data_IF_688027015614
#
_entry.id   IF_688027015614
#
_cell.length_a   1.000
_cell.length_b   1.000
_cell.length_c   1.000
_cell.angle_alpha   90.00
_cell.angle_beta   90.00
_cell.angle_gamma   90.00
#
_symmetry.space_group_name_H-M   'P 1'
#
loop_
_entity.id
_entity.type
_entity.pdbx_description
1 polymer ?
#
# COMPACT_ATOMS: atom_id res chain seq x y z
N UNK A 1 -6.04 -27.07 -15.43
CA UNK A 1 -5.84 -26.10 -14.52
C UNK A 1 -4.34 -25.91 -13.88
N UNK A 2 -3.55 -26.82 -14.58
CA UNK A 2 -2.31 -26.54 -14.74
C UNK A 2 -1.36 -25.95 -14.92
N UNK A 3 -1.79 -25.49 -16.32
CA UNK A 3 -1.06 -24.15 -16.86
C UNK A 3 -1.38 -23.05 -16.33
N UNK A 4 -2.52 -22.58 -16.16
CA UNK A 4 -2.87 -21.57 -16.09
C UNK A 4 -2.28 -20.42 -14.59
N UNK A 5 -2.19 -21.62 -13.46
CA UNK A 5 -1.69 -21.37 -12.40
C UNK A 5 -0.30 -21.26 -12.23
N UNK A 6 0.36 -21.89 -13.34
CA UNK A 6 1.62 -21.89 -13.51
C UNK A 6 2.29 -20.65 -13.81
N UNK A 7 1.48 -20.13 -15.05
CA UNK A 7 1.35 -18.56 -16.02
C UNK A 7 1.41 -17.48 -14.75
N UNK A 8 0.63 -17.72 -13.51
CA UNK A 8 -0.14 -16.73 -12.86
C UNK A 8 1.30 -16.81 -11.43
N UNK A 9 1.86 -17.70 -11.16
CA UNK A 9 3.18 -17.99 -10.48
C UNK A 9 4.27 -17.32 -11.44
N UNK A 10 4.68 -17.46 -12.62
CA UNK A 10 5.22 -16.84 -13.20
C UNK A 10 5.42 -15.73 -13.27
N UNK A 11 3.80 -14.97 -13.61
CA UNK A 11 3.60 -13.18 -13.24
C UNK A 11 4.05 -12.61 -12.39
N UNK A 12 3.63 -13.99 -11.27
CA UNK A 12 4.13 -13.30 -10.03
C UNK A 12 4.93 -13.14 -9.64
N UNK A 13 5.94 -13.86 -9.86
CA UNK A 13 6.74 -13.96 -9.41
C UNK A 13 7.63 -14.77 -8.33
N UNK A 14 6.27 -15.97 -7.88
CA UNK A 14 6.59 -16.91 -6.91
C UNK A 14 6.29 -18.24 -6.77
N UNK A 15 6.07 -18.55 -6.16
CA UNK A 15 5.86 -20.50 -6.26
C UNK A 15 4.42 -20.77 -6.56
N UNK A 16 3.78 -22.06 -6.84
CA UNK A 16 2.99 -21.61 -7.48
C UNK A 16 1.86 -22.07 -6.20
N UNK A 17 2.33 -22.68 -5.40
CA UNK A 17 1.83 -22.65 -3.77
C UNK A 17 1.09 -21.27 -3.05
N UNK A 18 1.81 -20.09 -4.00
CA UNK A 18 1.24 -18.03 -3.70
C UNK A 18 0.33 -17.97 -4.18
N UNK A 19 0.45 -18.21 -5.45
CA UNK A 19 -1.18 -18.49 -6.54
C UNK A 19 -2.34 -18.46 -6.02
N UNK A 20 -3.35 -17.90 -5.31
CA UNK A 20 -4.32 -18.57 -4.93
C UNK A 20 -5.63 -18.69 -6.17
N UNK A 21 -6.41 -19.46 -6.07
CA UNK A 21 -7.82 -19.47 -6.97
C UNK A 21 -8.48 -18.12 -7.04
N UNK A 22 -9.40 -17.51 -7.16
CA UNK A 22 -10.52 -17.24 -7.02
C UNK A 22 -11.27 -17.02 -7.79
N UNK A 23 -12.80 -17.17 -7.53
CA UNK A 23 -14.23 -17.09 -8.25
C UNK A 23 -15.01 -15.89 -7.66
N UNK A 24 -15.49 -14.84 -8.00
CA UNK A 24 -15.62 -13.88 -7.75
C UNK A 24 -17.34 -13.17 -8.37
N UNK A 25 -18.41 -13.22 -8.53
CA UNK A 25 -19.23 -11.79 -8.84
C UNK A 25 -18.56 -10.10 -8.65
N UNK A 26 -18.39 -9.65 -9.59
CA UNK A 26 -17.96 -8.43 -9.96
C UNK A 26 -19.38 -7.37 -9.34
N UNK A 27 -19.07 -6.86 -8.24
CA UNK A 27 -20.21 -5.91 -7.20
C UNK A 27 -19.98 -4.73 -8.45
N UNK A 28 -19.68 -4.16 -9.59
CA UNK A 28 -19.40 -2.80 -10.35
C UNK A 28 -20.40 -3.65 -11.65
N UNK A 29 -20.22 -4.82 -11.99
CA UNK A 29 -20.79 -5.57 -12.57
C UNK A 29 -21.56 -6.65 -12.40
N UNK A 30 -22.71 -6.80 -12.01
CA UNK A 30 -23.23 -8.26 -11.37
C UNK A 30 -23.07 -9.10 -12.03
N UNK A 31 -23.76 -9.03 -13.47
CA UNK A 31 -23.85 -10.34 -14.51
C UNK A 31 -22.55 -10.87 -15.34
N UNK A 32 -21.09 -10.27 -14.28
CA UNK A 32 -20.07 -10.89 -14.88
C UNK A 32 -19.38 -11.68 -13.29
N UNK A 33 -19.42 -12.80 -13.59
CA UNK A 33 -17.82 -13.54 -12.38
C UNK A 33 -16.99 -14.16 -13.28
N UNK A 34 -15.78 -12.97 -12.33
CA UNK A 34 -14.30 -13.36 -12.33
C UNK A 34 -13.87 -14.52 -12.03
N UNK A 35 -12.87 -15.48 -12.61
CA UNK A 35 -12.27 -16.76 -12.14
C UNK A 35 -10.99 -16.01 -12.67
N UNK A 36 -10.06 -16.46 -11.33
CA UNK A 36 -8.50 -16.27 -11.47
C UNK A 36 -7.30 -16.74 -10.53
N UNK A 37 -6.50 -15.92 -10.85
CA UNK A 37 -5.10 -16.19 -9.76
C UNK A 37 -5.13 -15.31 -8.83
N UNK A 38 -4.75 -15.39 -7.12
CA UNK A 38 -4.29 -13.53 -7.06
C UNK A 38 -3.05 -14.14 -5.95
N UNK A 39 -2.12 -13.21 -6.48
CA UNK A 39 -0.60 -13.36 -5.40
C UNK A 39 -1.10 -12.92 -3.83
N UNK A 40 -0.75 -13.83 -3.05
CA UNK A 40 -1.02 -13.01 -1.46
C UNK A 40 0.46 -13.25 -0.78
N UNK A 41 1.52 -13.03 -1.27
CA UNK A 41 2.93 -12.68 -0.91
C UNK A 41 2.99 -11.56 -1.25
N UNK A 42 3.74 -10.59 0.00
CA UNK A 42 4.12 -9.35 0.24
C UNK A 42 5.02 -9.00 -0.83
N UNK A 43 5.20 -8.21 -1.77
CA UNK A 43 6.18 -7.80 -2.23
C UNK A 43 5.56 -6.87 -3.15
N UNK A 44 6.44 -6.49 -4.75
CA UNK A 44 5.93 -5.74 -5.60
C UNK A 44 4.20 -5.82 -6.61
N UNK A 45 4.44 -7.51 -6.45
CA UNK A 45 3.43 -7.93 -6.78
C UNK A 45 1.91 -8.73 -5.88
N UNK A 46 2.27 -8.30 -4.71
CA UNK A 46 1.29 -8.43 -3.58
C UNK A 46 -0.10 -7.63 -3.47
N UNK A 47 -0.87 -9.04 -3.78
CA UNK A 47 -2.44 -8.26 -4.54
C UNK A 47 -2.64 -8.26 -5.64
N UNK A 48 -1.82 -8.45 -6.56
CA UNK A 48 -2.13 -9.02 -8.01
C UNK A 48 -2.77 -9.98 -8.68
N UNK A 49 -3.48 -9.72 -9.82
CA UNK A 49 -4.56 -10.81 -10.15
C UNK A 49 -3.73 -10.89 -11.50
N UNK A 50 -4.66 -12.41 -12.06
CA UNK A 50 -4.14 -13.04 -12.88
C UNK A 50 -5.54 -13.62 -13.08
N UNK A 51 -6.65 -12.84 -14.27
CA UNK A 51 -7.87 -12.99 -14.84
C UNK A 51 -7.91 -14.38 -15.78
N UNK A 52 -8.36 -15.37 -16.01
CA UNK A 52 -8.47 -16.21 -16.29
C UNK A 52 -9.84 -16.80 -17.82
N UNK A 53 -11.05 -16.84 -16.74
CA UNK A 53 -12.17 -16.32 -17.13
C UNK A 53 -13.31 -15.35 -16.63
N UNK A 54 -14.27 -14.91 -17.76
CA UNK A 54 -15.33 -14.14 -17.37
C UNK A 54 -17.06 -15.29 -17.99
N UNK A 55 -17.68 -14.96 -16.81
CA UNK A 55 -18.64 -15.69 -17.34
C UNK A 55 -18.74 -17.08 -17.27
N UNK A 56 -17.73 -18.27 -16.61
CA UNK A 56 -17.42 -19.41 -17.40
C UNK A 56 -16.47 -19.62 -18.30
N UNK A 57 -16.37 -18.41 -19.05
CA UNK A 57 -15.95 -18.48 -20.86
C UNK A 57 -14.13 -17.95 -20.93
N UNK A 58 -13.73 -19.25 -20.80
CA UNK A 58 -11.76 -18.87 -21.02
C UNK A 58 -11.58 -17.74 -21.89
N UNK A 59 -10.70 -16.75 -21.42
CA UNK A 59 -9.85 -16.07 -22.17
C UNK A 59 -9.28 -16.09 -22.92
N UNK A 60 -9.24 -15.92 -24.12
CA UNK A 60 -8.14 -15.70 -25.16
C UNK A 60 -6.68 -15.84 -24.80
N UNK A 61 -6.69 -14.53 -23.88
CA UNK A 61 -4.91 -14.57 -23.16
C UNK A 61 -5.36 -13.80 -21.64
N UNK A 62 -5.05 -14.25 -20.49
CA UNK A 62 -4.88 -13.96 -19.52
C UNK A 62 -5.04 -12.68 -19.48
N UNK A 63 -5.58 -12.12 -18.55
CA UNK A 63 -5.53 -10.20 -17.94
C UNK A 63 -5.08 -9.74 -17.03
N UNK A 64 -3.56 -9.68 -17.03
CA UNK A 64 -2.65 -9.79 -15.55
C UNK A 64 -3.17 -8.14 -14.68
N UNK A 65 -3.69 -8.08 -13.55
CA UNK A 65 -3.99 -6.72 -13.24
C UNK A 65 -2.58 -6.50 -11.66
N UNK A 66 -1.96 -5.28 -11.95
CA UNK A 66 -1.25 -5.35 -11.01
C UNK A 66 -1.71 -4.63 -9.68
N UNK A 67 -1.37 -5.24 -8.80
CA UNK A 67 -1.49 -4.95 -7.61
C UNK A 67 -0.85 -3.43 -6.39
N UNK A 68 -1.41 -2.75 -5.69
CA UNK A 68 -0.94 -1.77 -5.11
C UNK A 68 0.47 -2.16 -4.40
N UNK A 69 1.67 -2.09 -4.82
CA UNK A 69 2.86 -1.85 -3.69
C UNK A 69 3.07 -1.23 -2.66
N UNK A 70 3.89 -2.17 -1.47
CA UNK A 70 3.73 -1.37 -0.29
C UNK A 70 4.72 -0.80 -0.34
N UNK A 71 4.03 0.21 0.50
CA UNK A 71 5.25 1.83 0.38
C UNK A 71 6.56 1.07 1.50
N UNK A 72 7.51 1.44 1.30
CA UNK A 72 8.54 1.68 2.36
C UNK A 72 9.04 2.35 2.68
N UNK A 73 10.03 2.50 3.87
CA UNK A 73 10.43 3.35 4.80
C UNK A 73 11.97 3.88 4.48
N UNK A 74 12.34 5.20 3.87
CA UNK A 74 13.64 5.45 3.40
C UNK A 74 14.64 5.40 4.35
N UNK A 75 14.50 5.02 5.85
CA UNK A 75 15.58 4.65 6.52
C UNK A 75 16.20 3.69 6.81
N UNK A 76 17.58 3.24 7.41
CA UNK A 76 18.26 2.26 7.12
C UNK A 76 18.12 1.39 8.25
N UNK A 77 17.30 -0.23 8.14
CA UNK A 77 16.90 -0.58 9.38
C UNK A 77 18.48 -1.07 10.21
N UNK A 78 18.17 -0.48 11.74
CA UNK A 78 19.53 -0.51 12.56
C UNK A 78 20.04 -1.80 12.86
N UNK A 79 19.99 -3.35 12.28
CA UNK A 79 19.76 -4.05 12.86
C UNK A 79 21.24 -4.60 11.81
N UNK A 80 21.51 -4.28 10.85
CA UNK A 80 22.48 -4.05 10.20
C UNK A 80 23.63 -2.87 10.75
N UNK A 81 23.39 -1.90 11.62
CA UNK A 81 24.54 -1.13 11.86
C UNK A 81 25.01 -1.68 13.38
N UNK A 82 25.18 -3.01 13.64
CA UNK A 82 25.62 -3.05 14.91
C UNK A 82 26.59 -3.94 14.49
N UNK A 83 26.77 -4.62 13.65
CA UNK A 83 28.28 -4.95 12.63
C UNK A 83 29.40 -3.02 12.38
N UNK A 84 28.73 -2.12 12.45
CA UNK A 84 29.52 -0.87 12.61
C UNK A 84 29.72 -0.80 14.12
N UNK A 85 30.69 -1.54 14.52
CA UNK A 85 31.47 -1.53 15.64
C UNK A 85 31.91 -0.21 15.91
N UNK A 86 31.40 0.82 16.18
CA UNK A 86 32.64 1.95 16.73
C UNK A 86 33.11 1.20 17.56
N UNK A 87 34.58 1.89 17.11
CA UNK A 87 35.60 1.16 17.95
C UNK A 87 36.12 2.63 18.95
N UNK A 88 35.38 2.58 19.45
CA UNK A 88 35.44 3.50 21.25
C UNK A 88 36.59 2.63 22.01
N UNK A 89 37.71 3.16 21.61
CA UNK A 89 38.99 3.31 22.21
C UNK A 89 38.62 3.74 24.09
N UNK A 90 38.93 3.49 24.74
CA UNK A 90 38.95 3.42 26.30
C UNK A 90 39.34 5.44 26.71
N UNK A 91 38.31 5.34 28.09
CA UNK A 91 38.87 6.26 28.94
C UNK A 91 38.77 7.98 29.09
N UNK A 92 37.93 7.91 29.56
CA UNK A 92 37.49 8.94 30.52
C UNK A 92 35.86 9.78 31.03
N UNK A 93 35.88 9.65 32.34
CA UNK A 93 34.50 9.88 33.07
C UNK A 93 33.78 10.95 32.59
N UNK A 94 33.25 11.07 31.39
CA UNK A 94 32.27 12.48 31.88
C UNK A 94 30.99 12.44 31.82
N UNK A 95 30.35 13.34 32.30
CA UNK A 95 28.95 13.35 33.07
C UNK A 95 28.23 13.06 31.37
N UNK A 96 27.28 12.33 31.54
CA UNK A 96 26.11 11.19 30.51
C UNK A 96 25.23 12.50 30.19
N UNK A 97 25.33 13.34 29.04
CA UNK A 97 24.79 14.38 28.41
C UNK A 97 23.66 13.26 28.25
N UNK A 98 22.25 13.40 28.60
CA UNK A 98 21.24 13.02 27.74
C UNK A 98 20.89 12.97 26.38
N UNK A 99 21.26 12.10 25.64
CA UNK A 99 21.72 11.24 24.44
C UNK A 99 19.88 11.88 23.87
N UNK A 100 20.74 12.86 22.92
CA UNK A 100 19.39 13.76 22.33
C UNK A 100 18.59 12.21 21.40
N UNK A 101 17.57 12.00 21.67
CA UNK A 101 17.12 10.62 20.81
C UNK A 101 17.64 10.49 19.37
N UNK A 102 18.41 9.57 19.13
CA UNK A 102 19.59 10.02 17.79
C UNK A 102 18.48 9.94 16.09
N UNK A 103 18.27 10.89 15.75
CA UNK A 103 17.36 11.28 14.29
C UNK A 103 18.00 10.12 13.65
N UNK A 104 16.62 8.89 12.89
CA UNK A 104 16.59 8.56 12.08
C UNK A 104 17.47 8.55 11.02
N UNK A 105 18.44 7.51 10.46
CA UNK A 105 19.33 8.01 9.64
C UNK A 105 18.94 7.54 8.35
N UNK A 106 18.70 8.68 7.50
CA UNK A 106 17.98 8.21 5.91
C UNK A 106 19.00 7.01 5.30
N UNK A 107 18.59 6.05 4.44
CA UNK A 107 18.98 5.78 3.25
C UNK A 107 20.10 6.22 2.78
N UNK A 108 21.85 6.15 2.52
CA UNK A 108 22.33 6.73 1.82
C UNK A 108 22.69 6.30 0.36
N UNK A 109 21.83 5.41 -0.18
CA UNK A 109 20.92 5.12 -1.37
C UNK A 109 19.62 4.34 -1.04
N UNK A 110 18.73 5.01 -1.76
CA UNK A 110 17.67 4.43 -2.66
C UNK A 110 17.50 3.37 -3.56
N UNK A 111 16.53 2.47 -3.42
CA UNK A 111 16.90 1.07 -4.46
C UNK A 111 15.77 1.99 -5.84
N UNK A 112 16.47 2.01 -6.69
CA UNK A 112 15.96 2.92 -7.68
C UNK A 112 16.86 2.21 -9.11
N UNK A 113 16.22 2.76 -10.47
CA UNK A 113 16.64 2.24 -11.10
C UNK A 113 17.76 2.84 -11.97
N UNK A 114 18.87 3.05 -12.68
CA UNK A 114 20.17 3.86 -12.94
C UNK A 114 19.68 5.24 -13.59
N UNK A 115 18.64 5.38 -13.77
CA UNK A 115 18.19 6.28 -14.56
C UNK A 115 17.30 7.55 -14.00
N UNK A 116 17.86 8.05 -12.63
CA UNK A 116 17.03 8.87 -12.03
C UNK A 116 16.99 10.18 -12.60
N UNK A 117 16.08 11.05 -12.87
CA UNK A 117 15.62 12.05 -13.45
C UNK A 117 14.70 13.21 -12.61
N UNK A 118 13.69 12.70 -12.00
CA UNK A 118 12.81 13.32 -11.62
C UNK A 118 12.79 12.62 -9.69
N UNK A 119 12.14 13.39 -9.02
CA UNK A 119 11.25 12.96 -8.24
C UNK A 119 10.01 13.59 -7.58
N UNK A 120 8.96 12.73 -7.13
CA UNK A 120 7.95 13.67 -6.88
C UNK A 120 7.49 13.16 -5.45
N UNK A 121 6.98 14.27 -4.53
CA UNK A 121 6.61 13.99 -3.16
C UNK A 121 4.64 14.43 -3.60
N UNK A 122 4.00 13.73 -3.18
CA UNK A 122 2.37 13.72 -2.88
C UNK A 122 2.05 13.34 -1.32
N UNK A 123 0.51 13.76 -1.32
CA UNK A 123 0.33 13.47 0.02
C UNK A 123 -0.56 12.10 0.33
N UNK A 124 0.70 11.71 1.32
CA UNK A 124 -0.22 10.66 2.22
C UNK A 124 -1.63 10.51 2.74
N UNK A 125 -2.38 10.31 2.09
CA UNK A 125 -3.73 10.25 2.56
C UNK A 125 -4.13 9.01 3.48
N UNK A 126 -4.84 9.33 4.17
CA UNK A 126 -4.79 8.27 5.55
C UNK A 126 -6.74 7.69 5.28
N UNK A 127 -6.68 6.48 4.62
CA UNK A 127 -7.88 5.63 4.76
C UNK A 127 -7.53 4.45 4.08
N UNK A 128 -8.46 3.94 3.18
CA UNK A 128 -8.43 2.61 2.67
C UNK A 128 -8.47 2.79 1.11
N UNK A 129 -6.98 2.22 0.52
CA UNK A 129 -6.23 2.26 -0.79
C UNK A 129 -7.77 1.06 -1.47
N UNK A 130 -8.30 2.14 -2.59
CA UNK A 130 -9.35 1.14 -3.49
C UNK A 130 -8.68 0.99 -4.86
N UNK A 131 -8.03 0.20 -5.70
CA UNK A 131 -7.65 0.20 -6.79
C UNK A 131 -8.65 -0.39 -8.12
N UNK A 132 -8.76 0.70 -8.82
CA UNK A 132 -9.80 0.41 -10.12
C UNK A 132 -9.16 -0.04 -10.98
N UNK A 133 -9.69 -1.42 -11.72
CA UNK A 133 -9.00 -1.79 -12.64
C UNK A 133 -9.83 -1.89 -14.19
N UNK A 134 -8.75 -2.05 -15.62
CA UNK A 134 -9.85 -2.53 -16.44
C UNK A 134 -9.41 -3.86 -16.63
N UNK A 135 -10.65 -4.67 -17.05
CA UNK A 135 -10.58 -5.65 -17.57
C UNK A 135 -11.71 -6.35 -18.82
N UNK A 136 -11.07 -7.01 -19.93
CA UNK A 136 -12.47 -6.90 -21.09
C UNK A 136 -12.46 -8.58 -21.25
N UNK A 137 -13.79 -8.83 -21.91
CA UNK A 137 -14.12 -10.19 -22.27
C UNK A 137 -13.48 -10.46 -23.80
N UNK A 138 -13.55 -11.71 -24.00
CA UNK A 138 -12.97 -12.08 -25.56
C UNK A 138 -13.79 -11.31 -27.11
N UNK A 139 -14.93 -10.38 -26.44
CA UNK A 139 -15.51 -9.68 -27.63
C UNK A 139 -14.82 -8.25 -27.55
N UNK A 140 -13.88 -8.23 -26.54
CA UNK A 140 -13.24 -6.72 -26.10
C UNK A 140 -14.37 -6.23 -25.54
N UNK A 141 -15.56 -6.51 -25.07
CA UNK A 141 -16.05 -5.28 -24.06
C UNK A 141 -15.03 -4.88 -23.08
N UNK A 142 -14.79 -3.58 -22.65
CA UNK A 142 -14.39 -3.06 -21.64
C UNK A 142 -15.38 -3.00 -20.32
N UNK A 143 -15.10 -3.55 -19.18
CA UNK A 143 -15.52 -3.59 -17.96
C UNK A 143 -14.50 -2.54 -16.92
N UNK A 144 -15.04 -2.49 -15.96
CA UNK A 144 -14.06 -1.43 -14.42
C UNK A 144 -14.91 -1.98 -13.26
N UNK A 145 -13.57 -2.61 -12.70
CA UNK A 145 -14.12 -2.89 -11.22
C UNK A 145 -12.71 -2.20 -10.30
N UNK A 146 -13.21 -2.62 -9.22
CA UNK A 146 -12.36 -2.23 -7.99
C UNK A 146 -12.20 -3.49 -7.21
N UNK A 147 -11.08 -3.16 -6.24
CA UNK A 147 -10.64 -4.31 -5.00
C UNK A 147 -9.40 -3.39 -4.39
N UNK A 148 -9.44 -4.07 -2.60
CA UNK A 148 -8.75 -4.03 -1.92
C UNK A 148 -7.05 -4.68 -1.98
N UNK A 149 -5.80 -4.42 -1.61
CA UNK A 149 -5.00 -5.28 -1.64
C UNK A 149 -4.93 -6.39 -1.59
N UNK A 150 -5.92 -7.26 -0.41
CA UNK A 150 -6.05 -8.31 -0.12
C UNK A 150 -7.49 -9.32 0.07
N UNK A 151 -8.12 -8.63 -1.90
CA UNK A 151 -9.37 -9.40 -1.89
C UNK A 151 -9.35 -8.84 -3.84
N UNK A 152 -9.97 -9.96 -4.31
CA UNK A 152 -9.78 -9.94 -5.55
C UNK A 152 -10.77 -8.87 -6.59
N UNK A 153 -11.93 -8.73 -5.44
CA UNK A 153 -13.16 -7.66 -5.76
C UNK A 153 -13.40 -6.78 -4.55
N UNK A 154 -14.27 -5.58 -4.88
CA UNK A 154 -14.26 -4.87 -3.21
C UNK A 154 -15.75 -5.48 -3.13
N UNK A 155 -15.41 -5.60 -1.43
CA UNK A 155 -16.92 -5.88 -0.87
C UNK A 155 -16.50 -4.98 0.66
N UNK A 156 -17.79 -5.10 1.07
CA UNK A 156 -18.47 -4.76 2.49
C UNK A 156 -17.37 -5.76 3.53
N UNK A 157 -16.86 -5.62 4.61
CA UNK A 157 -16.73 -6.48 5.41
C UNK A 157 -16.94 -6.34 6.84
N UNK A 158 -16.65 -7.42 7.94
CA UNK A 158 -16.44 -6.79 9.27
C UNK A 158 -15.41 -5.30 9.66
N UNK A 159 -14.39 -5.32 9.09
CA UNK A 159 -13.72 -4.34 8.99
C UNK A 159 -14.24 -3.15 8.43
N UNK A 160 -15.23 -2.40 7.47
CA UNK A 160 -15.28 -1.32 7.24
C UNK A 160 -16.44 -1.68 5.62
N UNK A 161 -17.30 -0.45 5.57
CA UNK A 161 -18.07 -0.56 4.95
C UNK A 161 -17.50 -0.03 3.37
N UNK A 162 -16.33 -0.25 2.59
CA UNK A 162 -15.66 -0.37 1.94
C UNK A 162 -16.31 -0.31 0.55
N UNK A 163 -17.40 -0.82 0.08
CA UNK A 163 -18.09 -0.94 -0.81
C UNK A 163 -19.18 -0.19 -1.39
N UNK A 164 -20.00 -0.14 -0.16
CA UNK A 164 -20.91 0.89 0.63
C UNK A 164 -20.11 2.61 -0.17
N UNK A 165 -19.08 2.74 0.51
CA UNK A 165 -18.25 4.02 0.45
C UNK A 165 -17.77 4.21 -0.13
N UNK A 166 -16.86 4.02 -0.68
CA UNK A 166 -16.61 3.63 -2.75
C UNK A 166 -17.86 4.48 -3.70
N UNK A 167 -18.91 3.48 -3.41
CA UNK A 167 -20.02 3.97 -4.95
C UNK A 167 -20.32 5.50 -3.84
N UNK A 168 -20.56 5.42 -3.04
CA UNK A 168 -20.63 6.84 -2.36
C UNK A 168 -19.67 7.83 -3.02
N UNK A 169 -18.78 7.24 -2.75
CA UNK A 169 -17.58 8.58 -3.07
C UNK A 169 -17.39 8.43 -5.10
N UNK A 170 -18.13 7.96 -5.38
CA UNK A 170 -18.32 7.60 -7.23
C UNK A 170 -19.51 8.60 -7.44
N UNK A 171 -20.57 8.40 -6.96
CA UNK A 171 -21.62 8.55 -7.72
C UNK A 171 -22.75 9.55 -6.59
N UNK A 172 -22.23 9.79 -5.24
CA UNK A 172 -23.18 10.40 -4.14
C UNK A 172 -23.86 9.49 -3.38
N UNK A 173 -24.43 9.86 -2.57
CA UNK A 173 -25.29 8.96 -1.21
C UNK A 173 -26.55 8.48 -1.52
N UNK A 174 -27.16 9.63 -2.65
CA UNK A 174 -28.59 9.42 -3.19
C UNK A 174 -28.85 8.84 -4.70
N UNK A 175 -27.54 8.49 -5.00
CA UNK A 175 -27.63 7.56 -6.44
C UNK A 175 -27.89 6.40 -6.35
N UNK A 176 -28.45 5.95 -7.19
CA UNK A 176 -29.06 5.00 -7.59
C UNK A 176 -27.93 4.08 -8.90
N UNK A 177 -27.02 4.72 -9.10
CA UNK A 177 -26.25 4.03 -10.21
C UNK A 177 -25.55 2.72 -9.27
N UNK A 178 -24.85 2.02 -9.63
CA UNK A 178 -24.31 0.51 -9.10
C UNK A 178 -23.28 0.28 -10.13
N UNK A 179 -22.95 0.52 -10.99
CA UNK A 179 -22.57 0.11 -12.25
C UNK A 179 -21.50 1.19 -12.41
N UNK A 180 -19.73 1.08 -13.37
CA UNK A 180 -18.84 2.07 -14.08
C UNK A 180 -19.33 1.73 -15.03
N UNK A 181 -19.98 3.03 -15.98
CA UNK A 181 -19.79 3.09 -17.08
C UNK A 181 -18.08 3.57 -17.59
N UNK A 182 -17.81 2.54 -18.71
CA UNK A 182 -16.41 3.01 -19.35
C UNK A 182 -16.32 3.91 -19.99
N UNK A 183 -17.36 4.44 -20.90
CA UNK A 183 -18.42 5.57 -21.74
C UNK A 183 -18.07 7.16 -21.00
N UNK A 184 -18.75 6.57 -19.54
CA UNK A 184 -19.00 8.30 -19.29
C UNK A 184 -18.75 8.02 -17.39
N UNK A 185 -17.76 7.53 -17.16
CA UNK A 185 -17.11 7.31 -15.78
C UNK A 185 -17.11 8.30 -14.70
N UNK A 186 -17.44 8.32 -13.78
CA UNK A 186 -17.47 9.68 -12.62
C UNK A 186 -15.94 10.28 -12.77
N UNK A 187 -16.07 11.73 -12.23
CA UNK A 187 -15.09 12.18 -12.92
C UNK A 187 -13.87 11.86 -12.19
N UNK A 188 -13.63 11.40 -11.05
CA UNK A 188 -12.37 10.78 -10.32
C UNK A 188 -11.75 9.42 -11.38
N UNK A 189 -12.39 8.69 -12.07
CA UNK A 189 -12.08 7.75 -12.98
C UNK A 189 -11.98 8.30 -14.83
N UNK A 190 -12.19 9.61 -15.29
CA UNK A 190 -12.56 10.25 -16.41
C UNK A 190 -10.80 9.80 -17.48
N UNK A 191 -9.92 10.69 -16.72
CA UNK A 191 -8.49 10.06 -17.08
C UNK A 191 -8.13 8.84 -17.32
N UNK A 192 -8.37 7.67 -16.34
CA UNK A 192 -8.26 6.58 -15.96
C UNK A 192 -8.55 6.05 -17.63
N UNK A 193 -9.82 5.59 -17.69
CA UNK A 193 -10.79 5.26 -19.03
C UNK A 193 -10.51 5.76 -20.42
N UNK A 194 -9.98 7.00 -20.50
CA UNK A 194 -9.55 7.60 -21.78
C UNK A 194 -8.16 7.31 -22.42
N UNK A 195 -6.88 6.67 -21.19
CA UNK A 195 -6.02 5.93 -21.35
C UNK A 195 -5.51 4.34 -21.67
N UNK A 196 -5.69 3.82 -22.97
CA UNK A 196 -5.88 2.88 -23.38
C UNK A 196 -4.81 1.67 -22.49
N UNK A 197 -3.69 2.34 -22.67
CA UNK A 197 -2.16 1.97 -22.03
C UNK A 197 -2.04 1.89 -20.37
N UNK A 198 -3.80 2.76 -19.72
CA UNK A 198 -3.16 2.46 -17.91
C UNK A 198 -4.48 0.82 -17.92
N UNK A 199 -3.92 0.37 -17.05
CA UNK A 199 -4.33 -1.17 -16.64
C UNK A 199 -4.91 -0.49 -15.57
N UNK A 200 -4.42 0.28 -14.87
CA UNK A 200 -5.16 0.18 -13.06
C UNK A 200 -4.76 1.50 -12.72
N UNK A 201 -5.97 2.35 -11.78
CA UNK A 201 -5.58 3.80 -11.13
C UNK A 201 -5.85 3.16 -9.49
N UNK A 202 -4.87 3.78 -8.48
CA UNK A 202 -4.87 3.80 -7.29
C UNK A 202 -5.37 4.92 -6.56
N UNK A 203 -6.26 4.94 -5.90
CA UNK A 203 -7.15 5.86 -4.82
C UNK A 203 -7.06 5.90 -3.25
N UNK A 204 -7.22 6.28 -2.87
CA UNK A 204 -7.36 6.19 -1.24
C UNK A 204 -8.90 7.06 -0.65
N UNK A 205 -9.83 6.00 -0.77
CA UNK A 205 -11.12 6.17 -0.34
C UNK A 205 -10.68 7.10 1.45
N UNK A 206 -11.02 8.28 1.56
CA UNK A 206 -11.11 8.98 3.18
C UNK A 206 -11.96 9.69 3.36
N UNK A 207 -12.28 10.14 4.35
CA UNK A 207 -13.10 10.73 4.80
C UNK A 207 -13.45 11.14 6.42
N UNK A 208 -14.51 11.50 7.03
CA UNK A 208 -15.32 11.53 8.38
C UNK A 208 -15.80 10.11 8.57
N UNK A 209 -16.35 9.77 7.35
CA UNK A 209 -16.92 8.38 7.15
C UNK A 209 -16.73 7.45 6.92
N UNK A 210 -15.07 7.23 7.16
CA UNK A 210 -14.16 6.41 6.88
C UNK A 210 -13.02 7.04 7.69
N UNK A 211 -12.54 6.55 9.56
CA UNK A 211 -12.31 7.53 10.43
C UNK A 211 -10.56 6.26 10.28
N UNK A 212 -10.12 7.65 10.68
CA UNK A 212 -7.92 6.91 10.35
C UNK A 212 -7.50 7.89 11.62
N UNK A 213 -5.96 8.11 11.51
CA UNK A 213 -5.44 8.76 12.48
C UNK A 213 -5.83 10.65 12.03
N UNK A 214 -5.90 10.97 10.56
CA UNK A 214 -6.39 12.19 9.83
C UNK A 214 -7.83 12.42 9.90
N UNK A 215 -7.93 13.76 10.92
CA UNK A 215 -9.29 14.78 10.28
C UNK A 215 -9.41 15.07 9.26
N UNK A 216 -10.68 14.86 8.47
CA UNK A 216 -10.93 15.30 7.24
C UNK A 216 -12.18 16.18 7.86
N UNK A 217 -12.63 16.99 7.01
CA UNK A 217 -13.31 18.55 6.84
C UNK A 217 -13.99 18.07 5.70
N UNK A 218 -14.29 16.84 4.89
CA UNK A 218 -15.43 16.25 3.89
C UNK A 218 -16.15 14.55 3.93
N UNK A 219 -16.99 14.29 4.20
CA UNK A 219 -17.65 12.82 4.34
C UNK A 219 -16.66 11.74 3.53
N UNK A 220 -16.74 11.46 2.48
CA UNK A 220 -15.72 11.01 1.94
C UNK A 220 -15.93 10.96 0.57
N UNK A 221 -14.47 10.74 0.23
CA UNK A 221 -13.95 10.85 -1.27
C UNK A 221 -13.10 9.90 -1.42
N UNK A 222 -12.85 9.49 -3.07
CA UNK A 222 -11.59 9.12 -3.57
C UNK A 222 -10.40 10.18 -3.91
N UNK A 223 -9.36 10.19 -3.41
CA UNK A 223 -7.82 10.80 -3.57
C UNK A 223 -7.30 9.88 -4.61
N UNK A 224 -7.37 9.88 -6.01
CA UNK A 224 -6.35 9.21 -6.67
C UNK A 224 -4.90 9.93 -6.30
N UNK A 225 -4.08 8.38 -6.40
CA UNK A 225 -2.79 8.47 -6.25
C UNK A 225 -1.72 8.53 -7.29
N UNK A 226 -2.00 7.66 -8.27
CA UNK A 226 -1.24 7.06 -9.30
C UNK A 226 -1.47 5.86 -10.42
N UNK A 227 -1.45 5.60 -11.29
CA UNK A 227 -1.98 5.17 -12.51
C UNK A 227 -0.89 3.76 -12.45
N UNK A 228 -1.23 2.92 -12.98
CA UNK A 228 -0.25 1.70 -13.30
C UNK A 228 -0.76 1.31 -14.92
N UNK A 229 0.47 1.09 -15.43
CA UNK A 229 0.45 0.54 -16.92
C UNK A 229 0.04 -0.50 -16.94
N UNK A 230 -0.68 -1.05 -18.25
CA UNK A 230 -0.71 -2.48 -18.64
C UNK A 230 0.75 -3.39 -18.93
N UNK A 231 1.51 -2.68 -19.05
CA UNK A 231 3.00 -3.12 -19.67
C UNK A 231 3.90 -2.76 -19.06
N UNK A 232 4.50 -4.02 -18.06
CA UNK A 232 4.96 -3.97 -16.72
C UNK A 232 5.19 -3.52 -15.46
N UNK A 233 3.66 -3.11 -15.29
CA UNK A 233 3.25 -2.10 -14.06
C UNK A 233 3.32 -1.03 -13.69
N UNK A 234 5.08 0.04 -14.76
CA UNK A 234 4.98 1.01 -14.27
C UNK A 234 3.84 2.16 -13.48
N UNK A 235 4.71 2.68 -12.55
CA UNK A 235 3.63 4.00 -12.07
C UNK A 235 3.92 5.04 -12.19
N UNK A 236 2.61 5.96 -12.95
CA UNK A 236 2.80 7.38 -12.90
C UNK A 236 2.16 7.80 -11.90
N UNK A 237 2.77 8.78 -11.07
CA UNK A 237 1.61 9.68 -9.84
C UNK A 237 0.99 10.77 -10.44
N UNK A 238 -0.19 10.73 -9.71
CA UNK A 238 -1.30 11.85 -10.00
C UNK A 238 -0.70 12.90 -8.91
N UNK A 239 -0.24 13.89 -9.65
CA UNK A 239 0.29 15.43 -8.91
C UNK A 239 -1.05 16.30 -9.33
N UNK A 240 -1.97 16.67 -8.62
CA UNK A 240 -2.69 18.19 -8.27
C UNK A 240 -1.99 19.33 -8.29
N UNK A 241 -1.70 20.01 -9.39
CA UNK A 241 -1.04 21.16 -9.64
C UNK A 241 -1.77 22.29 -8.76
N UNK A 242 -3.16 22.28 -8.34
CA UNK A 242 -3.80 23.24 -7.28
C UNK A 242 -3.36 22.96 -5.66
N UNK A 243 -2.49 21.94 -5.30
CA UNK A 243 -2.02 21.57 -3.94
C UNK A 243 -0.77 21.27 -3.90
N UNK A 244 -0.28 22.77 -3.12
CA UNK A 244 1.29 23.57 -3.12
C UNK A 244 1.24 22.19 -2.19
N UNK A 245 0.77 21.09 -1.48
CA UNK A 245 1.73 19.90 -0.88
C UNK A 245 2.06 19.07 -1.93
N UNK A 246 1.57 19.23 -3.00
CA UNK A 246 2.28 17.92 -3.87
C UNK A 246 3.37 18.56 -5.32
N UNK A 247 4.40 17.69 -4.92
CA UNK A 247 5.26 18.80 -5.80
C UNK A 247 6.34 17.78 -6.82
N UNK A 248 6.56 18.29 -7.49
CA UNK A 248 7.82 17.94 -8.64
C UNK A 248 9.26 18.44 -8.59
N UNK A 249 10.24 17.44 -8.09
CA UNK A 249 11.19 18.29 -8.22
C UNK A 249 12.53 17.78 -9.35
N UNK A 250 13.27 18.12 -10.08
CA UNK A 250 14.31 17.84 -10.54
C UNK A 250 14.88 17.14 -9.63
N UNK A 251 15.92 16.00 -10.27
CA UNK A 251 17.30 15.30 -9.39
C UNK A 251 18.48 15.86 -9.75
N UNK A 252 18.55 15.80 -8.69
CA UNK A 252 19.35 16.62 -9.02
C UNK A 252 21.00 15.42 -8.12
N UNK A 253 20.64 14.66 -6.98
CA UNK A 253 21.37 13.66 -6.03
C UNK A 253 20.31 13.19 -5.04
N UNK A 254 21.08 12.07 -4.57
CA UNK A 254 20.04 12.04 -3.17
C UNK A 254 20.11 12.64 -2.08
N UNK A 255 21.32 13.11 -1.93
CA UNK A 255 21.62 14.08 -0.51
C UNK A 255 20.38 15.23 -0.72
N UNK A 256 20.34 15.96 -1.95
CA UNK A 256 19.38 16.87 -1.96
C UNK A 256 17.70 16.40 -1.58
N UNK A 257 17.49 15.53 -2.08
CA UNK A 257 16.10 14.64 -2.22
C UNK A 257 15.92 14.27 -0.69
N UNK A 258 17.00 14.02 0.10
CA UNK A 258 17.17 13.36 1.62
C UNK A 258 16.51 14.70 1.68
N UNK A 259 16.98 15.65 1.84
CA UNK A 259 17.12 17.30 2.44
C UNK A 259 15.51 17.74 2.56
N UNK A 260 15.37 17.19 1.35
CA UNK A 260 13.84 17.81 1.01
C UNK A 260 12.31 16.76 1.36
N UNK A 261 12.56 15.45 1.66
CA UNK A 261 12.14 14.66 2.66
C UNK A 261 12.17 15.14 3.93
N UNK A 262 13.29 15.13 4.07
CA UNK A 262 13.37 15.74 5.75
C UNK A 262 12.74 17.23 6.09
N UNK A 263 13.11 18.13 5.41
CA UNK A 263 12.16 19.31 5.17
C UNK A 263 10.46 19.24 5.54
N UNK A 264 10.22 18.45 4.60
CA UNK A 264 8.87 18.04 4.29
C UNK A 264 7.89 16.83 5.68
N UNK A 265 8.96 16.92 6.21
CA UNK A 265 8.51 15.83 7.62
C UNK A 265 8.74 16.92 8.73
N UNK A 266 9.46 17.94 8.97
CA UNK A 266 9.37 18.83 9.38
C UNK A 266 8.33 19.66 9.72
N UNK A 267 8.01 20.21 8.80
CA UNK A 267 6.94 21.10 8.37
C UNK A 267 5.59 20.50 8.63
N UNK A 268 5.55 18.89 8.13
CA UNK A 268 4.20 18.39 8.39
C UNK A 268 3.93 17.72 9.83
N UNK A 269 5.49 17.60 10.63
CA UNK A 269 5.01 17.85 12.10
C UNK A 269 4.63 18.96 12.86
N UNK A 270 4.98 20.51 12.33
CA UNK A 270 5.04 21.54 12.70
C UNK A 270 3.65 21.48 12.42
N UNK A 271 2.67 21.66 11.42
CA UNK A 271 1.88 21.33 10.88
C UNK A 271 0.15 20.53 11.90
N UNK A 272 0.66 19.34 12.18
CA UNK A 272 -0.09 18.54 13.39
C UNK A 272 0.08 18.74 15.00
N UNK A 273 1.19 19.84 14.96
CA UNK A 273 1.64 20.53 16.53
C UNK A 273 0.42 21.44 16.70
N UNK A 274 0.65 22.23 15.47
CA UNK A 274 -0.07 23.80 15.28
C UNK A 274 -1.80 23.48 15.39
N UNK A 275 -2.30 22.54 14.74
CA UNK A 275 -3.66 21.70 14.70
C UNK A 275 -4.02 21.21 16.21
N UNK A 276 -2.79 20.44 17.10
CA UNK A 276 -3.53 20.03 17.78
C UNK A 276 -3.77 21.05 19.05
N UNK A 277 -2.69 22.01 18.67
CA UNK A 277 -2.93 23.42 20.13
C UNK A 277 -4.06 24.08 19.67
N UNK A 278 -4.47 24.48 18.05
CA UNK A 278 -5.48 25.02 18.19
C UNK A 278 -6.90 24.26 18.63
N UNK A 279 -6.92 23.13 18.55
CA UNK A 279 -8.06 21.91 19.30
C UNK A 279 -7.94 21.58 20.49
N UNK A 280 -7.23 22.16 21.11
CA UNK A 280 -6.85 21.59 22.38
C UNK A 280 -6.77 20.21 22.67
N UNK A 281 -5.93 19.69 22.11
CA UNK A 281 -5.69 18.47 21.72
C UNK A 281 -4.46 17.63 22.38
N UNK A 282 -4.84 17.36 23.97
CA UNK A 282 -3.54 17.14 24.70
C UNK A 282 -2.91 15.66 24.29
N UNK A 283 -3.49 14.77 24.49
CA UNK A 283 -2.71 13.07 23.89
C UNK A 283 -2.37 13.57 22.20
N UNK A 284 -1.15 13.13 21.92
CA UNK A 284 -0.34 12.85 20.69
C UNK A 284 -1.00 12.35 19.78
N UNK A 285 -1.67 10.64 20.00
CA UNK A 285 -2.04 9.21 19.69
C UNK A 285 -3.32 9.14 19.47
N UNK A 286 -4.47 10.21 19.18
CA UNK A 286 -5.74 9.35 19.09
C UNK A 286 -6.18 9.70 17.99
N UNK A 287 -7.52 9.34 17.51
CA UNK A 287 -7.85 9.36 16.23
C UNK A 287 -8.63 11.23 16.00
N UNK A 288 -8.39 11.66 15.07
CA UNK A 288 -8.52 13.28 14.69
C UNK A 288 -7.52 14.34 15.31
N UNK A 289 -6.48 13.63 15.61
CA UNK A 289 -5.23 14.60 16.56
C UNK A 289 -4.29 15.03 15.26
N UNK A 290 -4.35 14.37 14.22
CA UNK A 290 -3.70 15.06 12.82
C UNK A 290 -4.27 15.70 11.56
N UNK A 291 -3.46 16.53 11.45
CA UNK A 291 -4.10 17.22 10.09
C UNK A 291 -3.36 16.42 8.71
N UNK A 292 -2.36 15.89 9.26
CA UNK A 292 -1.09 15.17 8.03
C UNK A 292 -1.03 14.04 8.28
N UNK A 293 -1.02 12.97 7.56
CA UNK A 293 -0.02 11.53 7.90
C UNK A 293 1.20 11.91 7.43
N UNK A 294 1.21 12.74 6.31
CA UNK A 294 3.02 12.99 5.54
C UNK A 294 2.45 12.73 4.59
N UNK A 295 3.59 12.47 4.11
CA UNK A 295 4.22 12.37 2.21
C UNK A 295 4.20 10.84 1.46
N UNK A 296 4.05 10.69 0.19
CA UNK A 296 4.58 9.43 0.15
C UNK A 296 5.23 10.44 -1.71
N UNK A 297 6.76 9.56 -1.36
CA UNK A 297 7.87 10.16 -2.26
C UNK A 297 8.26 9.12 -3.85
N UNK A 298 7.93 9.38 -4.82
CA UNK A 298 8.16 8.71 -5.99
C UNK A 298 9.59 9.24 -6.87
N UNK A 299 9.81 8.29 -6.73
CA UNK A 299 11.71 8.30 -7.32
C UNK A 299 11.33 7.86 -9.29
N UNK A 300 11.34 9.01 -10.02
CA UNK A 300 11.05 9.01 -11.17
C UNK A 300 12.16 8.66 -12.21
N UNK A 301 12.08 7.73 -13.25
CA UNK A 301 12.98 7.18 -13.87
C UNK A 301 13.02 7.29 -15.36
N UNK A 302 13.70 7.91 -16.24
CA UNK A 302 13.47 7.17 -17.69
C UNK A 302 13.72 5.82 -18.36
N UNK A 303 13.01 5.20 -18.85
CA UNK A 303 13.40 3.60 -18.54
C UNK A 303 14.42 3.43 -20.14
N UNK A 304 15.26 2.56 -19.36
CA UNK A 304 16.19 1.93 -19.64
C UNK A 304 16.06 1.47 -21.54
N UNK A 305 16.14 1.82 -22.67
CA UNK A 305 16.13 1.01 -23.38
C UNK A 305 16.66 -0.20 -23.77
N UNK A 306 17.40 -0.27 -22.75
CA UNK A 306 18.34 -1.90 -22.82
C UNK A 306 17.00 -2.99 -22.34
N UNK A 307 15.99 -2.77 -21.39
CA UNK A 307 15.59 -3.70 -21.10
C UNK A 307 13.55 -3.91 -22.13
N UNK A 308 14.05 -3.26 -23.27
CA UNK A 308 13.94 -4.35 -24.72
C UNK A 308 11.69 -4.78 -24.75
N UNK A 309 11.12 -4.26 -23.79
CA UNK A 309 9.66 -5.09 -23.50
C UNK A 309 8.58 -4.35 -23.98
N UNK A 310 9.25 -2.76 -24.05
CA UNK A 310 7.59 -1.53 -23.85
C UNK A 310 8.12 -0.38 -24.40
N UNK A 311 7.26 0.15 -25.32
CA UNK A 311 7.16 1.24 -25.73
C UNK A 311 6.09 2.32 -25.13
N UNK A 312 6.95 3.19 -23.98
CA UNK A 312 5.95 3.84 -23.15
C UNK A 312 6.33 5.50 -23.81
N UNK A 313 7.05 5.20 -25.40
CA UNK A 313 7.90 6.85 -25.62
C UNK A 313 9.05 6.91 -25.13
N UNK A 314 9.62 7.89 -25.50
CA UNK A 314 11.22 8.20 -25.12
C UNK A 314 11.39 8.75 -24.08
N UNK A 315 10.36 9.74 -24.38
CA UNK A 315 10.02 10.92 -22.96
C UNK A 315 9.42 10.50 -21.66
N UNK A 316 8.77 9.18 -21.39
CA UNK A 316 7.70 8.94 -20.60
C UNK A 316 9.17 8.87 -19.15
N UNK A 317 8.41 9.12 -18.16
CA UNK A 317 8.91 9.81 -16.70
C UNK A 317 7.98 9.33 -15.65
N UNK A 318 8.62 7.83 -14.67
CA UNK A 318 8.04 7.56 -13.79
C UNK A 318 8.60 6.44 -12.78
N UNK A 319 7.55 5.87 -11.95
CA UNK A 319 8.74 4.33 -11.33
C UNK A 319 8.42 3.25 -12.20
N UNK A 320 9.14 2.63 -12.46
CA UNK A 320 9.69 1.40 -13.44
C UNK A 320 9.51 0.27 -12.35
N UNK A 321 10.02 0.43 -11.30
CA UNK A 321 10.74 -0.79 -10.52
C UNK A 321 9.46 -1.03 -9.26
N UNK A 322 8.18 -0.17 -9.38
CA UNK A 322 6.74 -0.20 -8.58
C UNK A 322 7.37 0.13 -6.89
N UNK A 323 9.04 0.78 -6.53
CA UNK A 323 9.24 1.13 -4.79
C UNK A 323 8.26 2.57 -4.35
N UNK A 324 7.54 2.79 -3.59
CA UNK A 324 7.28 4.04 -3.07
C UNK A 324 7.74 3.84 -1.88
N UNK A 325 8.13 5.50 -1.30
CA UNK A 325 8.56 5.27 -0.22
C UNK A 325 7.56 6.40 1.08
N UNK A 326 6.98 5.64 2.10
CA UNK A 326 6.47 6.77 2.67
C UNK A 326 7.38 7.83 3.85
N UNK A 327 6.68 9.22 3.72
CA UNK A 327 7.77 10.11 4.64
C UNK A 327 6.34 10.70 5.43
N UNK A 328 7.09 10.18 6.94
CA UNK A 328 5.94 10.71 7.61
C UNK A 328 6.28 11.26 8.70
N UNK A 329 6.00 12.38 9.38
CA UNK A 329 6.82 13.07 10.40
C UNK A 329 6.56 12.46 11.61
N UNK A 330 7.61 12.75 12.50
CA UNK A 330 8.05 11.67 13.79
C UNK A 330 7.01 11.24 14.77
N UNK A 331 6.15 12.55 14.93
CA UNK A 331 4.83 12.11 15.43
C UNK A 331 3.77 11.45 15.05
N UNK A 332 3.33 11.18 13.85
CA UNK A 332 2.79 9.65 13.40
C UNK A 332 3.35 8.20 13.43
N UNK A 333 4.88 8.04 13.56
CA UNK A 333 5.95 7.21 13.80
C UNK A 333 5.40 6.74 15.26
N UNK A 334 5.58 7.89 16.08
CA UNK A 334 5.36 7.50 17.72
C UNK A 334 4.25 7.45 17.99
N UNK A 335 3.17 7.81 17.41
CA UNK A 335 1.52 6.54 17.82
C UNK A 335 1.54 5.57 17.90
N UNK A 336 1.98 4.61 17.19
CA UNK A 336 1.54 3.32 17.86
C UNK A 336 1.58 2.51 18.25
N UNK A 337 2.68 2.92 19.25
CA UNK A 337 3.49 1.99 20.21
C UNK A 337 4.07 3.12 21.50
N UNK A 338 2.88 4.02 21.78
CA UNK A 338 3.75 5.02 23.26
C UNK A 338 3.52 4.12 24.25
N UNK A 339 2.56 3.18 24.70
CA UNK A 339 2.47 2.07 25.58
C UNK A 339 2.15 0.72 24.37
N UNK A 340 2.04 -0.20 25.55
CA UNK A 340 1.53 -1.54 25.40
C UNK A 340 0.08 -1.75 26.18
N UNK A 341 -0.85 -1.52 25.60
CA UNK A 341 -2.25 -1.75 26.34
C UNK A 341 -3.61 -2.06 25.62
N UNK A 342 -4.56 -2.38 25.89
CA UNK A 342 -5.64 -2.93 25.42
C UNK A 342 -5.40 -2.55 23.11
N UNK A 343 -5.35 -1.50 22.91
CA UNK A 343 -5.56 -0.75 21.81
C UNK A 343 -4.64 -1.51 21.37
N UNK A 344 -3.25 -1.32 21.37
CA UNK A 344 -1.94 -2.76 21.26
C UNK A 344 -2.21 -3.72 20.89
N UNK A 345 -3.27 -4.38 22.02
CA UNK A 345 -3.65 -5.53 21.79
C UNK A 345 -4.65 -6.04 21.05
N UNK A 346 -5.41 -5.51 20.70
CA UNK A 346 -6.26 -5.38 19.37
C UNK A 346 -5.41 -5.07 18.08
N UNK A 347 -4.42 -4.29 18.14
CA UNK A 347 -3.88 -4.29 16.35
C UNK A 347 -3.21 -5.55 16.94
N UNK A 348 -2.12 -6.15 17.62
CA UNK A 348 -1.31 -7.65 17.86
C UNK A 348 -1.93 -8.56 16.66
N UNK A 349 -3.72 -8.70 17.47
CA UNK A 349 -4.34 -9.60 17.09
C UNK A 349 -5.07 -9.19 15.74
N UNK A 350 -5.35 -8.42 15.38
CA UNK A 350 -5.61 -7.64 13.68
C UNK A 350 -4.51 -8.49 13.06
N UNK A 351 -3.16 -8.33 13.64
CA UNK A 351 -1.87 -8.17 12.94
C UNK A 351 -1.67 -9.83 12.67
N UNK A 352 -2.20 -10.50 14.04
CA UNK A 352 -1.58 -12.05 13.52
C UNK A 352 -3.02 -12.52 13.27
N UNK A 353 -4.60 -12.13 12.61
CA UNK A 353 -4.87 -12.69 11.93
C UNK A 353 -4.74 -12.50 10.68
N UNK A 354 -4.39 -11.16 10.23
CA UNK A 354 -4.11 -10.76 8.57
C UNK A 354 -2.57 -11.43 8.60
N UNK A 355 -1.93 -12.20 9.27
CA UNK A 355 -0.67 -13.14 8.83
C UNK A 355 -1.12 -14.20 8.79
N UNK A 356 -2.27 -14.78 9.11
CA UNK A 356 -3.09 -15.88 9.37
C UNK A 356 -3.91 -16.46 7.66
N UNK A 357 -4.28 -15.13 7.66
CA UNK A 357 -5.00 -15.32 6.65
C UNK A 357 -3.94 -15.19 5.08
N UNK A 358 -2.77 -14.78 5.80
CA UNK A 358 -2.15 -14.44 4.11
C UNK A 358 -0.67 -16.06 4.16
N UNK A 359 -1.71 -16.89 5.48
CA UNK A 359 -0.69 -18.20 5.32
C UNK A 359 0.70 -17.38 5.15
N UNK A 360 1.28 -16.37 6.08
CA UNK A 360 2.97 -15.70 6.63
C UNK A 360 2.84 -16.76 7.57
N UNK A 361 4.59 -16.83 8.11
CA UNK A 361 4.78 -17.40 9.09
C UNK A 361 4.84 -16.74 10.17
N UNK A 362 4.81 -17.54 11.48
CA UNK A 362 4.87 -16.94 12.36
C UNK A 362 6.09 -16.47 13.15
N UNK A 363 6.57 -15.51 12.46
CA UNK A 363 7.82 -15.27 13.37
C UNK A 363 7.91 -13.52 13.91
N UNK A 364 8.94 -13.08 14.53
CA UNK A 364 8.91 -11.65 15.20
C UNK A 364 8.94 -10.75 13.76
N UNK A 365 9.63 -11.23 13.14
CA UNK A 365 9.77 -10.28 12.00
C UNK A 365 8.83 -10.09 10.94
N UNK A 366 8.58 -11.47 10.72
CA UNK A 366 6.72 -10.79 10.24
C UNK A 366 5.75 -10.44 10.67
N UNK A 367 5.53 -10.85 12.51
CA UNK A 367 4.75 -9.61 13.05
C UNK A 367 5.26 -8.42 13.16
N UNK A 368 6.73 -7.51 13.27
CA UNK A 368 7.13 -6.97 13.32
C UNK A 368 6.26 -5.64 11.47
N UNK A 369 6.53 -6.09 10.67
CA UNK A 369 6.08 -6.02 9.42
C UNK A 369 4.78 -5.70 9.36
N UNK A 370 3.98 -6.79 9.88
CA UNK A 370 2.64 -6.57 9.98
C UNK A 370 1.87 -5.44 10.58
N UNK A 371 2.19 -4.93 11.76
CA UNK A 371 2.03 -4.35 12.66
C UNK A 371 2.82 -2.92 12.28
N UNK A 372 3.44 -2.48 10.94
CA UNK A 372 3.58 -1.56 10.84
C UNK A 372 4.76 -0.78 11.92
N UNK A 373 4.95 -1.34 12.59
CA UNK A 373 5.71 -0.35 13.78
C UNK A 373 7.44 -0.57 13.51
N UNK A 374 8.02 0.62 14.33
CA UNK A 374 9.23 1.13 14.22
C UNK A 374 9.91 0.19 14.77
N UNK A 375 11.96 -0.52 14.33
CA UNK A 375 12.70 -1.33 14.68
C UNK A 375 13.11 -0.75 16.29
N UNK A 376 12.29 0.49 17.37
CA UNK A 376 12.87 0.57 18.19
C UNK A 376 11.46 0.89 19.68
N UNK A 377 10.31 0.87 18.84
CA UNK A 377 9.19 0.63 19.25
C UNK A 377 9.13 -0.81 19.55
N UNK A 378 8.90 -1.71 17.81
CA UNK A 378 9.41 -3.17 18.50
C UNK A 378 9.97 -3.29 20.04
N UNK A 379 11.31 -3.18 19.83
CA UNK A 379 12.11 -3.69 20.05
C UNK A 379 11.67 -3.28 21.66
N UNK A 380 11.01 -2.13 22.12
CA UNK A 380 10.56 -1.84 23.83
C UNK A 380 9.34 -2.65 24.05
N UNK A 381 8.40 -2.86 23.60
CA UNK A 381 7.52 -3.86 23.41
C UNK A 381 7.53 -5.68 23.50
N UNK A 382 8.96 -5.53 22.92
CA UNK A 382 8.89 -6.73 22.18
C UNK A 382 8.36 -8.51 22.90
N UNK A 383 8.84 -8.64 24.31
CA UNK A 383 8.34 -9.85 24.76
C UNK A 383 7.05 -9.36 25.01
N UNK A 384 6.11 -8.48 25.61
CA UNK A 384 4.65 -8.26 25.49
C UNK A 384 3.83 -8.24 24.37
N UNK A 385 4.58 -8.12 23.45
CA UNK A 385 3.62 -8.36 21.79
C UNK A 385 3.71 -9.72 21.23
N UNK A 386 4.86 -10.30 21.48
CA UNK A 386 4.97 -11.43 21.37
C UNK A 386 4.34 -12.94 22.19
N UNK A 387 4.69 -12.54 23.17
CA UNK A 387 3.66 -12.99 24.14
C UNK A 387 2.50 -13.09 23.86
N UNK A 388 1.43 -12.15 23.68
CA UNK A 388 0.51 -11.56 23.55
C UNK A 388 -0.20 -12.05 22.37
N UNK A 389 0.94 -11.82 21.10
CA UNK A 389 0.53 -12.52 19.59
C UNK A 389 1.13 -13.99 19.60
N UNK A 390 1.32 -14.72 20.26
CA UNK A 390 1.89 -15.99 20.26
C UNK A 390 0.24 -16.81 20.88
N UNK A 391 0.16 -15.93 22.14
CA UNK A 391 -1.49 -16.51 22.79
C UNK A 391 -2.59 -16.74 21.74
N UNK A 392 -2.71 -15.81 20.85
CA UNK A 392 -3.38 -15.69 20.55
C UNK A 392 -3.35 -16.50 18.65
N UNK A 393 -2.46 -16.82 18.25
CA UNK A 393 -2.04 -17.08 17.28
C UNK A 393 -2.72 -18.77 17.68
N UNK A 394 -2.29 -19.13 18.64
CA UNK A 394 -2.37 -20.78 18.78
C UNK A 394 -3.74 -20.59 19.04
N UNK A 395 -4.77 -19.39 19.67
CA UNK A 395 -6.30 -19.46 20.12
C UNK A 395 -6.96 -19.92 18.36
N UNK A 396 -6.01 -19.25 17.22
CA UNK A 396 -6.85 -19.32 16.00
C UNK A 396 -7.19 -21.05 15.88
N UNK A 397 -8.49 -21.17 15.70
CA UNK A 397 -8.73 -22.53 14.73
C UNK A 397 -7.96 -22.80 13.52
N UNK A 398 -7.10 -23.88 13.58
CA UNK A 398 -6.12 -24.38 12.77
C UNK A 398 -7.50 -24.60 11.54
N UNK A 399 -7.52 -24.24 10.33
CA UNK A 399 -8.04 -24.60 9.17
C UNK A 399 -7.87 -25.69 9.00
N UNK A 400 -8.40 -26.44 9.24
CA UNK A 400 -8.68 -28.15 8.57
C UNK A 400 -8.76 -28.28 7.54
N UNK A 401 -7.57 -28.14 7.09
CA UNK A 401 -7.24 -28.70 5.73
C UNK A 401 -7.97 -30.13 5.33
N UNK A 402 -9.44 -29.58 4.51
CA UNK A 402 -10.41 -30.42 4.01
C UNK A 402 -9.70 -31.48 3.13
N UNK A 403 -9.20 -32.24 3.76
CA UNK A 403 -8.71 -33.61 2.82
C UNK A 403 -9.35 -33.74 1.67
N UNK A 404 -9.35 -33.01 0.14
CA UNK A 404 -10.25 -33.42 -0.59
C UNK A 404 -9.80 -34.92 -0.80
N UNK A 405 -10.98 -35.43 -0.39
CA UNK A 405 -10.86 -37.00 -0.49
C UNK A 405 -11.27 -37.40 -2.37
N UNK A 406 -9.50 -37.27 -3.32
CA UNK A 406 -9.36 -38.12 -4.35
C UNK A 406 -10.75 -39.24 -4.63
N UNK A 407 -11.78 -39.29 -4.43
CA UNK A 407 -12.39 -40.44 -5.02
C UNK A 407 -11.41 -40.66 -6.41
N UNK A 408 -11.14 -41.71 -6.42
CA UNK A 408 -10.13 -42.31 -7.74
C UNK A 408 -11.86 -43.04 -8.34
N UNK A 409 -11.73 -42.38 -9.52
CA UNK A 409 -12.56 -43.02 -10.44
C UNK A 409 -11.48 -43.61 -11.60
#
# INVERSE_FOLDING_TARGET
MSNDKSQAADFFHVSAKQAKPFEYEDPFNPQNTLKGFICRKDGPFGGSLFITHINNVKLNEPQKIYGVPKLLYPYVDKKNSDDLEEFEGAEETVPKKKKVPGSCKYKSNFQTDDNVVAFALTNKWNGTNILFFKYSDNSGQLFISAKTKGSATLSDTQFGDFFALTKEALFGSNSSERTINPKHPPEVLREFCRRPEIQSISCELCGTKEPHLVKYDFDIALKPLFMQFKSGGSIEPIIDPNDSRQQLFEFTNFADMCHICKERQKRDFAINDEYRKKNNLEIRYEYNHFATEGAVLYILCKPNRLLGQYDLGSDWIGVSNRKLYKIKPKDIEEVHWGTFGEKQKALVQIAVQKMHLREKEFSKESLREELDIGPKEFKRYQNDILQYARQYFNSIPKTSKTKSNKKKK
#
